data_IF_474762015380
#
_entry.id   IF_474762015380
#
_cell.length_a   1.000
_cell.length_b   1.000
_cell.length_c   1.000
_cell.angle_alpha   90.00
_cell.angle_beta   90.00
_cell.angle_gamma   90.00
#
_symmetry.space_group_name_H-M   'P 1'
#
loop_
_entity.id
_entity.type
_entity.pdbx_description
1 polymer ?
#
# COMPACT_ATOMS: atom_id res chain seq x y z
N UNK A 1 -15.19 -26.99 9.89
CA UNK A 1 -16.02 -26.23 8.62
C UNK A 1 -17.08 -25.23 9.24
N UNK A 2 -17.70 -25.91 9.76
CA UNK A 2 -18.88 -24.33 10.43
C UNK A 2 -18.71 -23.67 11.56
N UNK A 3 -17.90 -23.69 12.05
CA UNK A 3 -17.16 -22.80 12.84
C UNK A 3 -16.29 -22.09 12.36
N UNK A 4 -15.67 -22.19 11.32
CA UNK A 4 -14.92 -21.17 10.55
C UNK A 4 -15.81 -20.27 9.41
N UNK A 5 -16.58 -20.93 9.25
CA UNK A 5 -17.62 -20.05 8.42
C UNK A 5 -18.44 -19.42 9.63
N UNK A 6 -18.79 -19.60 10.85
CA UNK A 6 -19.14 -18.89 11.39
C UNK A 6 -18.79 -17.49 12.00
N UNK A 7 -16.95 -17.85 12.33
CA UNK A 7 -16.06 -16.52 12.79
C UNK A 7 -16.24 -15.61 11.19
N UNK A 8 -16.20 -15.94 9.67
CA UNK A 8 -16.42 -15.31 8.68
C UNK A 8 -17.57 -14.55 8.85
N UNK A 9 -18.49 -14.89 9.17
CA UNK A 9 -20.11 -13.98 9.28
C UNK A 9 -20.14 -13.30 10.71
N UNK A 10 -19.28 -13.59 11.89
CA UNK A 10 -18.99 -12.92 12.72
C UNK A 10 -18.20 -11.36 12.32
N UNK A 11 -18.62 -10.27 11.86
CA UNK A 11 -18.20 -8.89 11.37
C UNK A 11 -18.37 -8.29 12.59
N UNK A 12 -19.33 -8.27 13.12
CA UNK A 12 -19.78 -7.39 14.20
C UNK A 12 -19.32 -7.84 15.62
N UNK A 13 -18.26 -6.95 15.96
CA UNK A 13 -17.58 -7.22 17.32
C UNK A 13 -18.15 -6.29 18.30
N UNK A 14 -18.43 -5.82 19.57
CA UNK A 14 -18.83 -4.64 19.90
C UNK A 14 -18.47 -3.60 19.97
N UNK A 15 -17.07 -3.74 19.55
CA UNK A 15 -16.26 -2.56 19.03
C UNK A 15 -16.96 -2.21 17.90
N UNK A 16 -17.01 -2.38 16.66
CA UNK A 16 -17.43 -2.44 15.51
C UNK A 16 -18.97 -1.75 15.23
N UNK A 17 -19.95 -2.32 16.43
CA UNK A 17 -21.16 -1.85 16.49
C UNK A 17 -21.06 -0.76 16.91
N UNK A 18 -20.29 -0.47 18.32
CA UNK A 18 -20.19 1.24 18.94
C UNK A 18 -19.49 2.29 17.70
N UNK A 19 -18.52 2.16 16.61
CA UNK A 19 -18.29 2.46 15.99
C UNK A 19 -19.27 2.77 14.74
N UNK A 20 -20.29 1.50 14.56
CA UNK A 20 -21.76 2.18 13.88
C UNK A 20 -22.68 2.94 14.31
N UNK A 21 -22.51 2.78 15.88
CA UNK A 21 -23.64 3.90 16.40
C UNK A 21 -23.16 5.28 16.45
N UNK A 22 -22.04 5.42 16.30
CA UNK A 22 -21.13 6.61 16.02
C UNK A 22 -20.99 7.11 15.21
N UNK A 23 -21.17 6.23 13.99
CA UNK A 23 -21.67 7.20 12.69
C UNK A 23 -23.09 7.01 12.53
N UNK A 24 -24.10 6.47 13.39
CA UNK A 24 -25.29 7.15 13.05
C UNK A 24 -25.26 8.17 13.51
N UNK A 25 -25.19 8.76 14.79
CA UNK A 25 -25.84 9.35 16.01
C UNK A 25 -24.67 10.47 15.68
N UNK A 26 -23.48 10.76 15.14
CA UNK A 26 -22.61 11.91 15.05
C UNK A 26 -21.97 11.77 13.90
N UNK A 27 -22.49 11.72 12.79
CA UNK A 27 -22.49 12.06 11.44
C UNK A 27 -23.34 12.70 10.35
N UNK A 28 -23.69 13.65 10.05
CA UNK A 28 -24.75 14.29 9.32
C UNK A 28 -25.76 13.14 8.55
N UNK A 29 -26.96 12.56 8.38
CA UNK A 29 -27.64 11.17 7.60
C UNK A 29 -26.96 11.35 5.86
N UNK A 30 -26.61 12.16 5.55
CA UNK A 30 -26.33 12.28 4.22
C UNK A 30 -24.91 12.24 3.50
N UNK A 31 -24.24 11.67 5.01
CA UNK A 31 -22.59 11.43 4.73
C UNK A 31 -22.11 10.41 4.41
N UNK A 32 -21.25 10.69 3.22
CA UNK A 32 -20.71 9.39 2.37
C UNK A 32 -19.40 8.38 2.95
N UNK A 33 -19.38 7.30 3.43
CA UNK A 33 -18.59 6.89 4.44
C UNK A 33 -17.92 5.69 3.62
N UNK A 34 -16.27 6.01 3.38
CA UNK A 34 -16.03 4.93 2.85
C UNK A 34 -15.10 4.00 3.85
N UNK A 35 -14.72 2.87 3.24
CA UNK A 35 -14.23 1.76 3.92
C UNK A 35 -13.33 0.68 3.13
N UNK A 36 -12.31 0.08 4.31
CA UNK A 36 -11.33 -0.93 3.47
C UNK A 36 -12.04 -2.36 4.25
N UNK A 37 -12.70 -2.34 5.13
CA UNK A 37 -12.98 -3.62 5.77
C UNK A 37 -12.38 -3.99 7.05
N UNK A 38 -12.28 -4.94 7.66
CA UNK A 38 -11.95 -5.57 8.60
C UNK A 38 -10.44 -6.21 8.43
N UNK A 39 -9.92 -6.23 9.68
CA UNK A 39 -8.58 -7.04 8.95
C UNK A 39 -8.61 -8.44 9.49
N UNK A 40 -8.97 -8.91 8.06
CA UNK A 40 -9.09 -10.71 7.87
C UNK A 40 -8.45 -11.15 7.13
N UNK A 41 -7.90 -12.25 7.15
CA UNK A 41 -7.29 -12.95 5.97
C UNK A 41 -8.43 -13.33 4.67
N UNK A 42 -8.23 -13.02 3.84
CA UNK A 42 -9.02 -12.75 2.35
C UNK A 42 -9.78 -11.66 2.83
N UNK A 43 -9.68 -10.29 3.41
CA UNK A 43 -9.82 -9.45 3.47
C UNK A 43 -9.71 -7.79 2.70
N UNK A 44 -8.77 -8.02 2.10
CA UNK A 44 -8.10 -7.20 1.29
C UNK A 44 -9.35 -7.22 -0.31
N UNK A 45 -10.04 -6.14 -0.39
CA UNK A 45 -11.43 -6.10 -1.09
C UNK A 45 -12.35 -6.82 -0.44
N UNK A 46 -12.25 -6.91 1.08
CA UNK A 46 -13.72 -7.44 1.74
C UNK A 46 -14.37 -6.30 2.66
N UNK A 47 -13.89 -5.09 2.24
CA UNK A 47 -14.75 -3.80 2.60
C UNK A 47 -16.28 -4.11 2.78
N UNK A 48 -16.90 -4.75 1.73
CA UNK A 48 -18.51 -4.76 1.13
C UNK A 48 -18.79 -5.71 3.03
N UNK A 49 -17.89 -6.03 4.06
CA UNK A 49 -18.37 -6.06 5.11
C UNK A 49 -18.98 -5.62 5.97
N UNK A 50 -17.87 -4.35 5.84
CA UNK A 50 -18.07 -3.33 6.72
C UNK A 50 -19.48 -2.57 5.92
N UNK A 51 -19.12 -2.29 4.60
CA UNK A 51 -20.48 -1.94 3.85
C UNK A 51 -21.35 -2.14 4.11
N UNK A 52 -21.94 -3.00 4.35
CA UNK A 52 -23.53 -3.36 4.31
C UNK A 52 -23.88 -3.20 6.18
N UNK A 53 -23.29 -3.25 6.89
CA UNK A 53 -23.74 -2.59 8.10
C UNK A 53 -23.43 -1.22 7.99
N UNK A 54 -22.89 -0.44 7.47
CA UNK A 54 -22.65 1.34 7.12
C UNK A 54 -24.27 1.61 6.72
N UNK A 55 -24.35 0.69 5.41
CA UNK A 55 -25.85 0.78 5.20
C UNK A 55 -26.67 0.62 5.87
N UNK A 56 -26.90 -0.40 6.01
CA UNK A 56 -28.18 -1.08 7.07
C UNK A 56 -28.63 -0.74 8.11
N UNK A 57 -27.17 -0.69 9.32
CA UNK A 57 -27.49 -0.12 10.65
C UNK A 57 -27.34 1.26 10.78
N UNK A 58 -26.14 1.85 10.42
CA UNK A 58 -25.90 3.39 10.71
C UNK A 58 -26.60 4.18 9.72
N UNK A 59 -27.29 3.53 8.53
CA UNK A 59 -28.42 4.40 7.34
C UNK A 59 -27.29 5.42 6.75
N UNK A 60 -26.07 4.96 6.74
CA UNK A 60 -25.52 5.82 5.38
C UNK A 60 -24.55 5.46 4.54
N UNK A 61 -24.92 5.82 3.23
CA UNK A 61 -24.21 5.77 1.58
C UNK A 61 -22.73 5.18 2.11
N UNK A 62 -22.17 4.50 1.29
CA UNK A 62 -21.03 3.75 1.67
C UNK A 62 -20.30 3.69 0.54
N UNK A 63 -18.71 3.47 -0.33
CA UNK A 63 -17.68 3.72 -0.70
C UNK A 63 -16.71 2.40 0.00
N UNK A 64 -16.74 0.66 -0.70
CA UNK A 64 -16.31 0.03 0.02
C UNK A 64 -15.77 -0.64 -1.05
N UNK A 65 -14.31 -1.21 -0.40
CA UNK A 65 -13.59 -2.53 -1.18
C UNK A 65 -14.42 -3.41 -1.73
N UNK A 66 -13.97 -4.18 -2.44
CA UNK A 66 -14.52 -5.88 -2.59
C UNK A 66 -13.65 -6.52 -4.14
N UNK A 67 -13.87 -7.82 -3.85
CA UNK A 67 -13.24 -8.78 -4.93
C UNK A 67 -14.66 -8.29 -6.09
N UNK A 68 -14.21 -7.60 -7.11
CA UNK A 68 -15.27 -7.72 -7.97
C UNK A 68 -16.54 -8.33 -8.86
N UNK A 69 -15.87 -9.80 -8.80
CA UNK A 69 -16.67 -11.18 -8.65
C UNK A 69 -17.54 -11.05 -8.06
N UNK A 70 -17.63 -10.72 -7.04
CA UNK A 70 -18.91 -10.64 -5.84
C UNK A 70 -20.07 -9.84 -5.87
N UNK A 71 -19.57 -9.12 -7.01
CA UNK A 71 -20.80 -7.73 -7.57
C UNK A 71 -21.17 -8.02 -8.93
N UNK A 72 -22.79 -8.14 -8.92
CA UNK A 72 -23.21 -7.76 -10.14
C UNK A 72 -23.45 -7.14 -10.88
N UNK A 73 -23.41 -5.58 -10.32
CA UNK A 73 -24.29 -4.62 -11.16
C UNK A 73 -23.01 -4.02 -11.16
N UNK A 74 -23.13 -2.92 -12.52
CA UNK A 74 -21.81 -2.58 -13.16
C UNK A 74 -21.54 -1.12 -12.50
N UNK A 75 -22.14 -0.55 -12.14
CA UNK A 75 -22.17 0.65 -11.35
C UNK A 75 -21.80 0.34 -9.69
N UNK A 76 -21.95 -0.76 -9.06
CA UNK A 76 -21.42 -1.44 -7.70
C UNK A 76 -20.22 -1.78 -8.16
N UNK A 77 -19.80 -2.18 -9.37
CA UNK A 77 -18.34 -2.46 -9.73
C UNK A 77 -17.57 -1.22 -9.89
N UNK A 78 -17.45 -0.15 -10.83
CA UNK A 78 -17.23 0.70 -10.48
C UNK A 78 -16.81 1.83 -9.07
N UNK A 79 -18.01 1.86 -9.06
CA UNK A 79 -17.46 2.58 -7.18
C UNK A 79 -16.27 1.25 -5.93
N UNK A 80 -16.43 0.24 -6.33
CA UNK A 80 -15.72 -0.50 -5.73
C UNK A 80 -14.05 -0.57 -6.53
N UNK A 81 -14.27 -0.55 -7.62
CA UNK A 81 -12.98 -0.40 -8.42
C UNK A 81 -12.22 1.21 -7.80
N UNK A 82 -12.89 2.10 -7.98
CA UNK A 82 -12.49 3.35 -7.08
C UNK A 82 -12.03 3.28 -5.66
N UNK A 83 -12.75 2.72 -4.83
CA UNK A 83 -12.52 2.35 -3.73
C UNK A 83 -11.25 1.52 -3.37
N UNK A 84 -11.23 0.68 -4.06
CA UNK A 84 -9.79 -0.49 -4.02
C UNK A 84 -8.66 0.26 -4.58
N UNK A 85 -8.91 1.56 -5.65
CA UNK A 85 -7.09 2.26 -5.91
C UNK A 85 -7.68 3.11 -4.59
N UNK A 86 -8.45 4.03 -3.93
CA UNK A 86 -8.33 4.73 -2.85
C UNK A 86 -7.44 4.16 -2.24
N UNK A 87 -8.20 2.99 -1.65
CA UNK A 87 -7.14 2.31 -0.19
C UNK A 87 -5.61 1.33 0.14
N UNK A 88 -5.27 1.70 -1.73
CA UNK A 88 -3.81 1.63 -2.00
C UNK A 88 -2.96 2.38 -1.75
N UNK A 89 -2.88 3.37 -1.54
CA UNK A 89 -2.09 4.85 -1.19
C UNK A 89 -2.51 5.53 -1.87
N UNK A 90 -2.20 6.88 -0.99
CA UNK A 90 -2.00 8.69 -1.57
C UNK A 90 -1.77 8.54 -3.53
N UNK A 91 -0.75 8.06 -3.97
CA UNK A 91 -0.55 7.88 -5.44
C UNK A 91 -0.44 6.85 -5.65
N UNK A 92 -0.93 6.45 -6.76
CA UNK A 92 -1.54 5.15 -7.34
C UNK A 92 -1.33 4.92 -8.80
N UNK A 93 0.00 4.29 -9.40
CA UNK A 93 0.12 4.03 -10.82
C UNK A 93 0.05 2.57 -10.76
N UNK A 94 -0.93 2.10 -11.94
CA UNK A 94 -1.34 0.64 -12.16
C UNK A 94 -1.56 0.50 -14.08
N UNK A 95 -1.51 -0.34 -14.73
CA UNK A 95 -1.94 -1.21 -15.98
C UNK A 95 -2.17 -2.26 -15.41
N UNK A 96 -3.51 -2.98 -16.37
CA UNK A 96 -3.57 -4.51 -15.97
C UNK A 96 -3.44 -5.14 -15.25
N UNK A 97 -2.42 -5.06 -15.40
CA UNK A 97 -1.50 -6.55 -14.25
C UNK A 97 -0.56 -6.15 -12.93
N UNK A 98 -0.69 -5.19 -13.10
CA UNK A 98 0.47 -4.33 -11.61
C UNK A 98 -0.17 -3.07 -11.54
N UNK A 99 -0.19 -2.81 -9.70
CA UNK A 99 -0.28 -1.28 -9.34
C UNK A 99 0.68 -1.52 -8.34
N UNK A 100 1.09 0.41 -8.24
CA UNK A 100 1.94 0.47 -6.85
C UNK A 100 1.17 1.55 -6.47
N UNK A 101 1.17 1.21 -4.93
CA UNK A 101 0.53 2.36 -4.36
C UNK A 101 1.68 3.03 -3.51
N UNK A 102 2.26 4.31 -3.39
CA UNK A 102 2.69 5.10 -2.70
C UNK A 102 1.72 5.99 -1.18
N UNK A 103 2.21 5.88 0.10
CA UNK A 103 1.79 6.39 0.75
C UNK A 103 2.48 7.30 1.64
N UNK A 104 3.24 8.24 1.17
CA UNK A 104 4.64 9.12 1.41
C UNK A 104 4.66 9.76 3.14
N UNK A 105 3.44 9.79 3.44
CA UNK A 105 2.66 10.25 5.19
C UNK A 105 3.20 8.99 5.93
N UNK A 106 3.07 7.72 5.49
CA UNK A 106 3.34 6.82 6.14
C UNK A 106 4.79 6.15 6.48
N UNK A 107 5.13 5.58 7.74
CA UNK A 107 6.27 4.61 7.62
C UNK A 107 6.47 3.54 7.28
N UNK A 108 5.46 2.86 7.18
CA UNK A 108 5.13 1.11 6.50
C UNK A 108 4.11 1.68 5.30
N UNK A 109 4.38 0.49 4.25
CA UNK A 109 3.67 0.62 2.70
C UNK A 109 4.33 1.68 2.21
N UNK A 110 5.34 1.60 2.02
CA UNK A 110 5.61 2.80 0.78
C UNK A 110 7.02 2.58 0.08
N UNK A 111 6.92 2.25 -1.53
CA UNK A 111 5.71 2.19 -2.00
C UNK A 111 5.14 0.33 -1.74
N UNK A 112 4.00 0.11 -1.63
CA UNK A 112 3.31 -1.35 -1.92
C UNK A 112 3.08 -1.75 -3.31
N UNK A 113 3.34 -3.15 -3.58
CA UNK A 113 3.68 -3.68 -5.13
C UNK A 113 2.50 -4.94 -4.82
N UNK A 114 1.30 -4.53 -5.95
CA UNK A 114 0.27 -5.71 -6.28
C UNK A 114 0.20 -6.26 -7.49
N UNK A 115 -0.36 -7.15 -7.50
CA UNK A 115 -0.70 -7.88 -9.03
C UNK A 115 -1.97 -7.82 -9.29
N UNK A 116 -2.71 -7.83 -10.79
CA UNK A 116 -4.16 -8.05 -10.63
C UNK A 116 -4.45 -9.52 -10.95
N UNK A 117 -5.19 -9.96 -10.12
CA UNK A 117 -5.53 -11.30 -9.77
C UNK A 117 -7.17 -11.52 -10.60
N UNK A 118 -7.21 -10.72 -11.56
CA UNK A 118 -8.65 -11.07 -12.19
C UNK A 118 -9.58 -9.83 -12.10
N UNK A 119 -9.68 -9.36 -10.57
CA UNK A 119 -10.87 -8.48 -10.49
C UNK A 119 -10.65 -7.56 -9.01
N UNK A 120 -9.48 -7.61 -8.82
CA UNK A 120 -8.41 -6.64 -7.59
C UNK A 120 -6.67 -6.92 -7.35
N UNK A 121 -6.56 -5.54 -7.42
CA UNK A 121 -4.89 -5.62 -6.99
C UNK A 121 -4.45 -6.22 -6.10
N UNK A 122 -4.02 -7.72 -5.69
CA UNK A 122 -3.78 -8.07 -4.64
C UNK A 122 -2.41 -7.58 -3.85
N UNK A 123 -2.36 -6.87 -2.97
CA UNK A 123 -0.80 -6.65 -3.02
C UNK A 123 -0.06 -7.48 -2.46
N UNK A 124 1.07 -7.41 -2.70
CA UNK A 124 2.62 -8.84 -2.54
C UNK A 124 3.58 -8.45 -1.49
N UNK A 125 4.36 -7.56 -1.58
CA UNK A 125 5.11 -6.90 -0.91
C UNK A 125 5.12 -5.16 -0.74
N UNK A 126 6.14 -4.88 0.36
CA UNK A 126 6.12 -3.27 0.61
C UNK A 126 6.96 -2.79 1.32
N UNK A 127 7.46 -1.46 1.04
CA UNK A 127 8.86 -1.23 1.31
C UNK A 127 8.40 -0.55 2.82
N UNK A 128 9.20 -0.14 3.61
CA UNK A 128 8.88 0.39 4.79
C UNK A 128 10.43 1.88 5.27
N UNK A 129 9.40 2.72 4.77
CA UNK A 129 10.14 3.93 4.94
C UNK A 129 10.61 4.31 6.63
N UNK A 130 10.24 3.73 7.58
CA UNK A 130 10.35 3.74 8.84
C UNK A 130 11.45 2.70 8.67
N UNK A 131 12.11 1.72 8.48
CA UNK A 131 13.02 1.07 9.04
C UNK A 131 13.80 0.95 7.63
N UNK A 132 13.98 1.11 6.37
CA UNK A 132 14.90 1.89 5.76
C UNK A 132 15.97 2.93 6.12
N UNK A 133 16.84 2.46 6.12
CA UNK A 133 17.88 2.69 6.96
C UNK A 133 19.46 3.24 6.41
N UNK A 134 19.31 5.13 6.20
CA UNK A 134 20.73 5.45 5.68
C UNK A 134 21.89 5.95 6.84
N UNK A 135 23.01 5.23 6.44
CA UNK A 135 23.92 5.22 7.27
C UNK A 135 25.42 6.43 6.91
N UNK A 136 25.73 7.62 7.64
CA UNK A 136 26.55 8.55 6.72
C UNK A 136 28.00 8.16 7.35
N UNK A 137 28.95 8.79 6.76
CA UNK A 137 30.52 8.76 6.99
C UNK A 137 31.06 8.73 8.33
N UNK A 138 30.16 9.48 9.11
CA UNK A 138 30.55 9.67 10.36
C UNK A 138 29.69 8.34 11.50
N UNK A 139 28.69 7.41 10.94
CA UNK A 139 28.46 6.61 11.44
C UNK A 139 26.67 6.56 11.99
N UNK A 140 26.30 8.00 11.86
CA UNK A 140 24.88 8.37 12.23
C UNK A 140 24.04 7.41 11.33
N UNK A 141 23.23 7.07 11.54
CA UNK A 141 21.78 6.36 11.12
C UNK A 141 20.54 7.35 11.23
N UNK A 142 20.19 7.20 10.03
CA UNK A 142 18.72 7.97 10.01
C UNK A 142 17.79 7.02 9.48
N UNK A 143 16.29 7.14 9.39
CA UNK A 143 15.65 6.39 8.78
C UNK A 143 15.16 7.26 7.47
N UNK A 144 14.54 6.73 6.32
CA UNK A 144 13.65 7.89 5.44
C UNK A 144 12.32 8.71 6.41
N UNK A 145 11.72 7.82 7.01
CA UNK A 145 10.41 8.88 8.00
C UNK A 145 11.06 9.44 8.87
N UNK A 146 12.10 9.42 9.12
CA UNK A 146 12.92 10.54 10.19
C UNK A 146 12.93 11.74 9.51
N UNK A 147 12.81 12.14 8.22
CA UNK A 147 13.55 13.37 7.41
C UNK A 147 12.32 13.64 7.22
N UNK A 148 12.02 15.17 7.84
CA UNK A 148 11.43 16.21 7.78
C UNK A 148 10.69 16.57 6.49
N UNK A 149 9.33 16.53 6.46
CA UNK A 149 8.77 17.22 5.43
C UNK A 149 9.56 16.49 3.58
N UNK A 150 9.07 15.11 3.93
CA UNK A 150 9.03 14.57 2.56
C UNK A 150 8.03 15.07 1.61
N UNK A 151 8.42 15.65 0.32
CA UNK A 151 7.33 16.17 -0.61
C UNK A 151 7.08 15.48 -1.49
N UNK A 152 5.94 14.61 -2.50
CA UNK A 152 5.78 13.63 -3.44
C UNK A 152 6.02 14.77 -4.58
N UNK A 153 6.87 14.61 -6.02
CA UNK A 153 6.55 15.46 -7.03
C UNK A 153 6.19 14.43 -8.24
N UNK A 154 5.17 15.20 -8.98
CA UNK A 154 4.55 14.00 -9.84
C UNK A 154 5.40 14.75 -11.06
N UNK A 155 6.50 13.77 -11.69
CA UNK A 155 6.77 14.06 -12.93
C UNK A 155 5.55 13.58 -14.31
N UNK A 156 5.05 14.47 -14.95
CA UNK A 156 3.82 14.52 -15.89
C UNK A 156 4.45 13.56 -17.10
N UNK A 157 5.58 12.72 -17.24
CA UNK A 157 5.38 11.85 -18.33
C UNK A 157 4.60 10.85 -18.41
N UNK A 158 3.49 10.87 -18.78
CA UNK A 158 2.10 9.93 -19.11
C UNK A 158 1.70 8.90 -17.43
N UNK A 159 2.09 9.66 -16.40
CA UNK A 159 1.67 9.01 -15.32
C UNK A 159 1.90 7.89 -15.13
N UNK A 160 3.43 7.51 -15.72
CA UNK A 160 3.95 6.17 -15.35
C UNK A 160 5.04 5.98 -14.14
N UNK A 161 5.43 7.40 -14.06
CA UNK A 161 6.55 7.72 -12.64
C UNK A 161 5.91 8.65 -11.97
N UNK A 162 5.98 7.98 -10.37
CA UNK A 162 5.98 8.93 -8.91
C UNK A 162 7.10 9.24 -8.10
N UNK A 163 7.52 10.32 -8.00
CA UNK A 163 8.83 10.57 -7.79
C UNK A 163 8.91 11.16 -6.25
N UNK A 164 8.74 10.65 -4.89
CA UNK A 164 9.35 11.49 -3.48
C UNK A 164 10.48 12.03 -3.08
N UNK A 165 10.71 13.31 -2.89
CA UNK A 165 11.78 13.01 -2.59
C UNK A 165 11.92 14.06 -1.34
N UNK A 166 12.76 13.53 -0.38
CA UNK A 166 13.89 13.69 0.83
C UNK A 166 14.34 14.61 1.10
N UNK A 167 14.43 15.82 1.39
CA UNK A 167 14.77 16.57 1.67
C UNK A 167 15.34 17.08 3.07
N UNK A 168 16.52 16.23 3.29
CA UNK A 168 17.47 16.49 5.10
C UNK A 168 18.21 17.64 4.93
N UNK A 169 17.68 18.63 6.10
CA UNK A 169 18.73 19.67 6.33
C UNK A 169 19.84 20.60 5.68
N UNK A 170 18.67 21.13 3.92
CA UNK A 170 19.31 21.37 3.08
C UNK A 170 20.44 20.44 2.52
N UNK A 171 21.07 19.58 2.62
CA UNK A 171 22.33 18.85 1.99
C UNK A 171 22.14 17.35 1.61
N UNK A 172 20.92 16.29 1.78
CA UNK A 172 20.52 15.21 1.38
C UNK A 172 19.44 15.61 0.23
N UNK A 173 19.59 15.14 -0.93
CA UNK A 173 18.71 15.08 -1.71
C UNK A 173 18.13 13.79 -2.11
N UNK A 174 17.50 12.53 -1.04
CA UNK A 174 17.35 11.25 -1.83
C UNK A 174 16.29 11.36 -2.40
N UNK A 175 15.88 11.07 -3.55
CA UNK A 175 14.70 10.57 -4.38
C UNK A 175 14.38 9.42 -4.55
N UNK A 176 13.06 8.82 -4.02
CA UNK A 176 12.83 7.56 -4.66
C UNK A 176 11.68 7.70 -5.38
N UNK A 177 11.41 7.27 -6.79
CA UNK A 177 11.01 7.33 -7.89
C UNK A 177 10.35 5.53 -8.04
N UNK A 178 10.04 5.82 -8.17
CA UNK A 178 8.46 4.78 -8.96
C UNK A 178 7.84 4.71 -9.90
N UNK A 179 8.19 3.47 -10.81
CA UNK A 179 7.85 3.24 -12.35
C UNK A 179 7.29 2.25 -12.34
N UNK A 180 6.29 2.09 -13.54
CA UNK A 180 6.20 1.10 -14.21
C UNK A 180 6.32 1.08 -15.75
N UNK A 181 7.71 0.26 -15.81
CA UNK A 181 8.31 -0.17 -16.90
C UNK A 181 7.83 -0.91 -18.02
N UNK A 182 7.36 -1.38 -17.59
CA UNK A 182 6.61 -2.50 -18.66
C UNK A 182 5.46 -2.76 -18.25
N UNK A 183 4.20 -4.19 -18.57
CA UNK A 183 3.14 -4.66 -18.56
C UNK A 183 3.31 -5.38 -16.98
N UNK A 184 4.36 -5.66 -16.94
CA UNK A 184 4.64 -6.60 -15.64
C UNK A 184 5.97 -6.14 -14.69
N UNK A 185 6.52 -5.11 -14.61
CA UNK A 185 7.85 -4.33 -14.52
C UNK A 185 7.44 -3.51 -13.37
N UNK A 186 8.33 -3.15 -12.41
CA UNK A 186 8.08 -2.44 -11.60
C UNK A 186 8.83 -1.99 -11.11
N UNK A 187 9.60 -0.72 -11.15
CA UNK A 187 11.26 -0.29 -10.28
C UNK A 187 10.78 0.67 -9.56
N UNK A 188 11.47 0.52 -8.36
CA UNK A 188 11.79 1.28 -6.98
C UNK A 188 13.08 1.73 -7.51
N UNK A 189 13.33 2.88 -7.60
CA UNK A 189 14.89 3.61 -7.66
C UNK A 189 15.01 4.70 -6.61
N UNK A 190 16.31 4.38 -6.32
CA UNK A 190 17.25 5.48 -5.26
C UNK A 190 17.90 6.64 -5.71
N UNK A 191 17.98 7.47 -5.99
CA UNK A 191 18.75 8.47 -6.54
C UNK A 191 19.24 8.90 -5.56
N UNK A 192 20.89 9.18 -5.12
CA UNK A 192 21.31 9.49 -4.36
C UNK A 192 22.55 10.84 -5.36
N UNK A 193 21.99 11.81 -5.29
CA UNK A 193 22.52 12.77 -6.04
C UNK A 193 24.14 14.09 -5.56
N UNK A 194 23.82 13.83 -4.05
CA UNK A 194 25.24 14.50 -3.33
C UNK A 194 24.96 13.96 -1.68
N UNK A 195 25.80 12.96 -0.92
CA UNK A 195 25.91 12.75 0.01
C UNK A 195 27.42 11.92 0.28
N UNK A 196 28.02 12.28 1.82
CA UNK A 196 28.43 10.93 2.44
C UNK A 196 27.84 10.16 2.94
N UNK A 197 27.17 9.60 2.42
CA UNK A 197 26.38 8.14 2.44
C UNK A 197 27.34 6.69 2.80
N UNK A 198 27.40 6.05 3.38
CA UNK A 198 28.78 5.07 3.71
C UNK A 198 27.82 3.49 3.21
N UNK A 199 26.13 3.89 3.81
CA UNK A 199 25.28 2.50 3.73
C UNK A 199 23.64 3.18 3.21
N UNK A 200 22.94 2.14 2.39
CA UNK A 200 21.27 2.16 2.39
C UNK A 200 21.19 0.17 2.95
N UNK A 201 20.07 -0.03 3.68
CA UNK A 201 19.78 -0.59 4.14
C UNK A 201 18.11 -0.80 3.68
N UNK A 202 17.91 -1.53 3.27
CA UNK A 202 16.46 -1.48 2.60
C UNK A 202 15.81 -2.68 3.04
N UNK A 203 15.27 -3.28 3.98
CA UNK A 203 14.14 -3.96 4.00
C UNK A 203 12.77 -4.23 3.14
N UNK A 204 12.52 -5.61 3.27
CA UNK A 204 11.75 -5.77 2.11
C UNK A 204 10.39 -6.85 2.75
N UNK A 205 9.36 -6.69 2.65
CA UNK A 205 8.03 -6.95 3.64
C UNK A 205 6.95 -7.56 2.92
N UNK A 206 6.58 -8.90 2.86
CA UNK A 206 5.96 -9.20 2.22
C UNK A 206 3.92 -8.92 3.18
N UNK A 207 3.09 -8.84 1.74
CA UNK A 207 1.72 -8.47 2.58
C UNK A 207 1.07 -9.14 3.86
N UNK A 208 0.22 -8.62 4.95
CA UNK A 208 -0.30 -9.75 5.86
C UNK A 208 -1.11 -10.56 5.52
N UNK A 209 -1.57 -10.71 4.19
CA UNK A 209 -2.66 -11.27 3.57
C UNK A 209 -2.33 -12.36 2.75
N UNK A 210 -0.38 -12.24 2.15
CA UNK A 210 -0.24 -13.28 1.57
C UNK A 210 0.21 -14.27 1.86
N UNK A 211 0.48 -15.61 1.51
CA UNK A 211 1.42 -16.75 2.52
C UNK A 211 2.53 -16.74 1.02
N UNK A 212 3.81 -16.22 1.68
CA UNK A 212 5.44 -16.47 1.30
C UNK A 212 5.44 -17.83 1.26
N UNK A 213 5.67 -18.96 0.03
CA UNK A 213 5.73 -20.02 0.20
C UNK A 213 7.37 -20.46 0.00
N UNK A 214 8.33 -19.98 -0.99
CA UNK A 214 9.21 -19.77 -0.64
C UNK A 214 10.22 -18.46 -1.32
N UNK A 215 11.52 -17.99 -0.77
CA UNK A 215 12.12 -16.94 -0.95
C UNK A 215 13.51 -17.86 -1.28
N UNK A 216 14.23 -17.29 -2.66
CA UNK A 216 15.44 -17.91 -3.18
C UNK A 216 16.00 -16.73 -3.69
N UNK A 217 17.29 -16.65 -2.78
CA UNK A 217 18.13 -15.79 -3.06
C UNK A 217 19.03 -16.51 -4.74
N UNK A 218 18.96 -16.18 -5.45
CA UNK A 218 19.61 -16.86 -6.55
C UNK A 218 20.90 -16.06 -6.88
N UNK A 219 21.18 -14.65 -6.89
CA UNK A 219 22.80 -14.49 -6.54
C UNK A 219 22.67 -13.33 -5.33
N UNK A 220 23.58 -12.43 -5.68
CA UNK A 220 23.79 -10.72 -4.48
C UNK A 220 22.48 -9.84 -5.15
N UNK A 221 22.07 -10.10 -6.75
CA UNK A 221 21.52 -9.00 -7.06
C UNK A 221 19.95 -9.65 -8.13
N UNK A 222 19.87 -11.16 -7.33
CA UNK A 222 18.72 -11.55 -8.08
C UNK A 222 17.84 -12.57 -6.75
N UNK A 223 16.43 -12.46 -6.33
CA UNK A 223 15.69 -12.93 -5.70
C UNK A 223 14.16 -13.52 -6.33
N UNK A 224 13.93 -14.67 -6.43
CA UNK A 224 12.91 -15.40 -6.30
C UNK A 224 11.91 -15.58 -5.77
N UNK A 225 10.51 -14.81 -5.79
CA UNK A 225 9.58 -15.25 -4.30
C UNK A 225 8.58 -16.03 -4.76
N UNK A 226 8.06 -17.03 -4.20
CA UNK A 226 6.40 -17.86 -4.91
C UNK A 226 5.48 -17.40 -3.42
N UNK A 227 4.32 -16.86 -4.27
CA UNK A 227 3.56 -16.55 -2.98
C UNK A 227 2.05 -17.10 -3.21
N UNK A 228 1.31 -16.97 -2.38
CA UNK A 228 -0.10 -17.39 -2.79
C UNK A 228 -0.99 -16.35 -1.87
N UNK A 229 -1.58 -15.60 -2.91
CA UNK A 229 -2.93 -14.87 -2.19
C UNK A 229 -4.02 -15.36 -1.59
N UNK A 230 -4.83 -14.71 -0.95
CA UNK A 230 -6.12 -15.20 -0.48
C UNK A 230 -6.82 -15.79 -1.42
N UNK A 231 -7.08 -15.24 -3.07
CA UNK A 231 -7.94 -16.10 -3.72
C UNK A 231 -7.28 -17.09 -4.27
N UNK A 232 -6.33 -17.46 -3.78
CA UNK A 232 -5.69 -18.97 -4.16
C UNK A 232 -4.87 -18.82 -5.38
N UNK A 233 -4.27 -17.77 -5.94
CA UNK A 233 -3.79 -17.32 -7.15
C UNK A 233 -1.81 -17.77 -6.52
N UNK A 234 -1.48 -18.19 -7.27
CA UNK A 234 -0.30 -18.60 -7.68
C UNK A 234 1.09 -17.81 -8.07
N UNK A 235 1.71 -16.85 -7.07
CA UNK A 235 2.32 -16.00 -7.74
C UNK A 235 3.97 -15.89 -7.58
N UNK A 236 4.23 -16.25 -8.78
CA UNK A 236 5.92 -15.98 -8.63
C UNK A 236 6.36 -14.96 -9.06
N UNK A 237 6.96 -14.44 -8.74
CA UNK A 237 7.81 -12.69 -8.71
C UNK A 237 9.82 -12.71 -8.86
N UNK A 238 10.06 -12.22 -9.70
CA UNK A 238 11.70 -12.00 -9.48
C UNK A 238 11.91 -10.57 -9.37
N UNK A 239 12.75 -10.44 -8.59
CA UNK A 239 13.60 -9.24 -8.15
C UNK A 239 14.90 -9.37 -8.45
N UNK A 240 15.33 -7.76 -9.06
CA UNK A 240 16.23 -8.14 -9.80
C UNK A 240 16.87 -6.44 -9.14
N UNK A 241 18.61 -6.67 -8.67
CA UNK A 241 19.16 -5.10 -8.06
C UNK A 241 20.01 -4.76 -9.58
N UNK A 242 20.24 -3.34 -9.58
CA UNK A 242 21.00 -3.06 -10.37
C UNK A 242 21.38 -1.94 -9.89
N UNK A 243 23.09 -1.74 -9.49
CA UNK A 243 23.36 -0.98 -8.51
C UNK A 243 25.35 -1.23 -9.27
N UNK A 244 25.75 -0.28 -9.64
CA UNK A 244 27.49 -0.01 -9.44
C UNK A 244 28.32 -0.26 -8.46
N UNK A 245 28.06 -0.67 -7.23
CA UNK A 245 28.49 -0.63 -5.92
C UNK A 245 28.46 -2.16 -5.58
N UNK A 246 28.78 -2.12 -4.30
CA UNK A 246 29.04 -3.32 -3.42
C UNK A 246 27.31 -3.77 -3.17
N UNK A 247 26.58 -4.88 -2.98
CA UNK A 247 24.75 -5.34 -2.55
C UNK A 247 24.93 -6.38 -2.12
N UNK A 248 24.98 -6.35 -0.57
CA UNK A 248 24.75 -7.55 0.45
C UNK A 248 23.00 -7.53 0.33
N UNK A 249 22.91 -9.05 0.10
CA UNK A 249 21.61 -9.54 0.39
C UNK A 249 21.44 -10.82 1.43
N UNK A 250 20.75 -10.09 2.45
CA UNK A 250 19.99 -11.33 3.52
C UNK A 250 18.42 -12.18 2.73
N UNK A 251 18.16 -13.31 2.87
CA UNK A 251 16.99 -13.34 2.06
C UNK A 251 16.47 -14.36 3.80
N UNK A 252 15.36 -14.28 4.37
CA UNK A 252 14.66 -15.19 5.35
C UNK A 252 14.34 -16.08 5.17
N UNK A 253 13.95 -17.18 5.80
CA UNK A 253 13.25 -18.52 5.35
C UNK A 253 11.39 -18.07 4.86
N UNK A 254 11.25 -18.90 4.32
CA UNK A 254 9.31 -18.59 3.97
C UNK A 254 8.94 -18.54 5.85
N UNK A 255 8.12 -18.02 6.43
CA UNK A 255 7.83 -17.98 7.67
C UNK A 255 5.94 -17.64 7.89
N UNK A 256 5.28 -17.59 8.65
CA UNK A 256 3.76 -17.23 8.62
C UNK A 256 3.71 -16.14 9.11
N UNK A 257 4.84 -15.89 10.46
CA UNK A 257 4.80 -15.14 11.35
C UNK A 257 5.79 -14.21 11.24
N UNK A 258 6.70 -13.63 10.18
CA UNK A 258 7.16 -12.80 9.86
C UNK A 258 7.70 -12.52 8.52
N UNK A 259 7.31 -11.29 8.88
CA UNK A 259 6.95 -10.11 7.47
C UNK A 259 7.90 -9.66 6.48
N UNK A 260 8.83 -9.41 7.48
CA UNK A 260 10.67 -9.50 6.77
C UNK A 260 11.21 -10.68 5.46
N UNK A 261 11.09 -10.60 4.20
CA UNK A 261 11.89 -11.59 3.70
C UNK A 261 13.44 -11.54 3.13
N UNK A 262 13.35 -10.74 2.88
CA UNK A 262 14.99 -10.27 2.48
C UNK A 262 15.20 -8.25 3.22
N UNK A 263 16.41 -7.99 3.00
CA UNK A 263 17.30 -7.00 3.33
C UNK A 263 18.56 -6.84 1.99
N UNK A 264 18.53 -5.91 1.90
CA UNK A 264 19.28 -5.34 0.62
C UNK A 264 20.29 -4.06 1.26
N UNK A 265 21.57 -4.41 1.91
CA UNK A 265 22.68 -3.39 1.68
C UNK A 265 23.93 -3.10 1.05
N UNK A 266 23.37 -2.02 0.91
CA UNK A 266 23.98 -1.32 -0.09
C UNK A 266 25.36 -0.40 0.19
N UNK A 267 26.39 -0.60 0.33
CA UNK A 267 27.43 -0.07 0.23
C UNK A 267 28.18 0.77 -0.67
N UNK A 268 28.96 2.13 0.03
CA UNK A 268 29.25 2.93 -0.66
C UNK A 268 28.20 4.18 -1.97
N UNK A 269 26.70 4.19 -1.49
CA UNK A 269 26.04 4.56 -2.90
C UNK A 269 26.04 6.05 -3.00
N UNK A 270 27.32 7.08 -2.68
CA UNK A 270 27.65 8.50 -2.83
C UNK A 270 27.39 8.73 -4.50
N UNK A 271 26.88 9.50 -4.69
CA UNK A 271 26.47 9.40 -6.19
C UNK A 271 25.88 8.27 -7.31
N UNK A 272 25.30 7.49 -6.58
CA UNK A 272 24.77 6.21 -7.31
C UNK A 272 23.34 6.10 -7.52
N UNK A 273 22.93 5.31 -8.58
CA UNK A 273 21.58 4.92 -8.75
C UNK A 273 21.43 3.52 -8.23
N UNK A 274 20.52 3.26 -7.35
CA UNK A 274 20.06 2.09 -7.10
C UNK A 274 18.44 2.02 -7.47
N UNK A 275 18.76 0.78 -8.58
CA UNK A 275 17.57 0.27 -8.96
C UNK A 275 16.82 -1.28 -8.39
N UNK A 276 15.56 -1.50 -7.70
CA UNK A 276 14.94 -2.21 -7.76
C UNK A 276 14.09 -2.78 -9.00
N UNK A 277 13.87 -3.73 -9.87
CA UNK A 277 13.47 -4.23 -10.45
C UNK A 277 12.44 -5.67 -10.43
N UNK A 278 11.03 -5.32 -9.98
CA UNK A 278 10.15 -6.35 -9.69
C UNK A 278 9.41 -6.90 -11.24
N UNK A 279 9.51 -8.15 -11.25
CA UNK A 279 8.66 -8.74 -12.32
C UNK A 279 7.48 -9.72 -11.82
N UNK A 280 6.89 -9.12 -12.22
CA UNK A 280 5.63 -9.91 -11.49
C UNK A 280 4.70 -11.13 -12.84
N UNK A 281 3.93 -11.89 -12.28
CA UNK A 281 3.20 -12.72 -13.62
C UNK A 281 1.84 -11.64 -14.11
N UNK A 282 1.94 -12.36 -15.38
CA UNK A 282 0.32 -11.55 -15.82
C UNK A 282 -0.81 -12.88 -15.51
N UNK A 283 -1.31 -12.53 -14.69
CA UNK A 283 -2.29 -13.54 -14.26
C UNK A 283 -3.46 -13.14 -14.76
N UNK A 284 -3.90 -12.30 -15.95
CA UNK A 284 -5.23 -11.75 -16.55
C UNK A 284 -4.70 -11.72 -18.24
N UNK A 285 -5.73 -11.77 -19.05
CA UNK A 285 -5.50 -11.03 -19.98
C UNK A 285 -5.55 -9.32 -20.12
N UNK A 286 -4.52 -9.08 -21.04
CA UNK A 286 -4.66 -7.37 -21.29
C UNK A 286 -5.76 -7.15 -21.71
N UNK A 287 -7.04 -5.96 -21.49
CA UNK A 287 -7.60 -5.42 -22.22
C UNK A 287 -6.80 -3.88 -22.61
N UNK A 288 -5.61 -3.33 -21.86
CA UNK A 288 -5.02 -2.34 -21.98
C UNK A 288 -3.92 -2.21 -21.35
N UNK A 289 -2.57 -1.49 -22.27
CA UNK A 289 -1.18 -1.51 -21.48
C UNK A 289 -1.02 -0.40 -20.97
N UNK A 290 -2.23 0.62 -21.08
CA UNK A 290 -1.76 1.80 -21.02
C UNK A 290 -1.68 1.89 -19.25
N UNK A 291 -0.52 2.74 -18.86
CA UNK A 291 -0.36 3.12 -17.62
C UNK A 291 -1.05 4.27 -16.93
N UNK A 292 -1.93 3.68 -16.35
CA UNK A 292 -3.05 5.04 -15.27
C UNK A 292 -2.27 5.55 -14.12
N UNK A 293 -2.81 6.71 -13.60
CA UNK A 293 -2.16 7.36 -12.22
C UNK A 293 -3.84 7.72 -11.54
N UNK A 294 -3.38 7.47 -10.42
CA UNK A 294 -4.58 7.79 -9.28
C UNK A 294 -4.39 8.73 -8.78
N UNK A 295 -5.08 9.18 -7.98
CA UNK A 295 -4.48 10.36 -6.66
C UNK A 295 -6.00 10.22 -5.72
N UNK A 296 -5.61 9.46 -4.36
CA UNK A 296 -6.60 9.19 -3.11
C UNK A 296 -7.52 10.78 -3.46
N UNK A 297 -6.90 11.57 -3.41
CA UNK A 297 -7.79 12.94 -2.78
C UNK A 297 -8.85 13.40 -4.19
N UNK A 298 -8.50 13.29 -5.07
CA UNK A 298 -9.05 13.18 -6.09
C UNK A 298 -10.60 12.18 -6.49
N UNK A 299 -9.85 11.13 -5.67
CA UNK A 299 -10.96 9.88 -5.78
C UNK A 299 -12.31 10.77 -4.80
N UNK A 300 -11.71 10.62 -3.39
CA UNK A 300 -12.39 11.74 -2.46
C UNK A 300 -13.47 12.28 -2.74
N UNK A 301 -12.68 13.60 -3.69
CA UNK A 301 -13.49 14.46 -3.95
C UNK A 301 -15.00 13.77 -5.01
N UNK A 302 -14.36 12.73 -5.69
CA UNK A 302 -14.87 12.48 -7.02
C UNK A 302 -16.29 11.75 -6.68
N UNK A 303 -16.04 10.91 -5.34
CA UNK A 303 -17.30 10.26 -4.87
C UNK A 303 -17.74 10.85 -3.30
N UNK A 304 -17.32 11.98 -3.22
CA UNK A 304 -17.95 13.16 -2.13
C UNK A 304 -17.54 12.04 -1.06
N UNK A 305 -17.13 11.67 -0.66
CA UNK A 305 -16.96 10.62 0.75
C UNK A 305 -16.65 11.87 2.29
N UNK A 306 -17.10 11.74 2.66
CA UNK A 306 -17.09 12.41 3.90
C UNK A 306 -16.23 12.27 5.06
N UNK A 307 -15.95 10.83 5.21
CA UNK A 307 -15.69 10.03 6.12
C UNK A 307 -15.35 8.97 6.13
N UNK A 308 -13.92 8.09 6.64
CA UNK A 308 -13.45 7.08 6.28
C UNK A 308 -13.41 6.41 7.40
N UNK A 309 -13.79 5.09 7.41
CA UNK A 309 -14.11 4.22 8.21
C UNK A 309 -12.85 2.88 8.39
N UNK A 310 -12.09 2.61 9.15
CA UNK A 310 -10.75 1.45 8.83
C UNK A 310 -10.85 0.89 10.19
N UNK A 311 -10.40 -0.26 9.85
CA UNK A 311 -9.78 -1.36 11.14
C UNK A 311 -8.88 -0.96 11.94
N UNK A 312 -7.78 -0.84 13.14
CA UNK A 312 -6.84 -0.25 13.52
C UNK A 312 -5.50 -0.98 13.40
N UNK A 313 -5.86 -2.18 12.82
CA UNK A 313 -4.91 -3.24 12.60
C UNK A 313 -4.65 -3.14 11.15
N UNK A 314 -5.33 -2.43 10.16
CA UNK A 314 -4.93 -1.86 9.40
C UNK A 314 -3.92 -1.29 8.94
N UNK A 315 -2.59 -1.39 9.59
CA UNK A 315 -1.55 -0.17 9.94
C UNK A 315 -0.77 0.61 9.55
N UNK A 316 -0.79 0.05 8.01
CA UNK A 316 -0.44 0.98 7.04
C UNK A 316 -1.87 2.19 6.70
N UNK A 317 -2.90 1.98 6.67
CA UNK A 317 -3.82 2.64 6.05
C UNK A 317 -4.04 3.78 7.65
N UNK A 318 -4.19 3.06 8.86
CA UNK A 318 -4.40 4.11 10.14
C UNK A 318 -3.17 5.22 10.11
N UNK A 319 -1.61 4.58 9.98
CA UNK A 319 -0.42 5.54 10.00
C UNK A 319 -0.71 6.75 8.80
N UNK A 320 -1.21 6.08 7.36
CA UNK A 320 -1.59 7.07 6.89
C UNK A 320 -2.39 8.05 7.48
N UNK A 321 -3.85 7.64 7.12
CA UNK A 321 -4.63 8.78 7.60
C UNK A 321 -4.10 9.87 9.00
N UNK A 322 -3.44 9.36 9.99
CA UNK A 322 -2.97 9.68 11.12
C UNK A 322 -2.16 10.40 10.71
N UNK A 323 -1.01 10.76 9.76
CA UNK A 323 0.29 11.53 9.93
C UNK A 323 -0.89 12.58 8.65
N UNK A 324 -1.36 12.68 7.64
CA UNK A 324 -1.80 13.37 7.17
C UNK A 324 -2.81 13.91 7.65
N UNK A 325 -3.00 15.03 8.93
CA UNK A 325 -3.44 15.80 9.72
C UNK A 325 -4.10 17.13 8.69
N UNK A 326 -3.77 17.41 7.54
CA UNK A 326 -4.01 18.53 6.84
C UNK A 326 -5.58 18.00 6.31
N UNK A 327 -6.18 16.98 5.49
CA UNK A 327 -6.79 16.50 5.16
C UNK A 327 -7.96 15.56 5.77
N UNK A 328 -7.10 14.82 6.83
CA UNK A 328 -7.76 13.80 7.77
C UNK A 328 -8.18 14.36 9.34
N UNK A 329 -9.36 14.65 9.67
CA UNK A 329 -9.30 14.50 11.36
C UNK A 329 -9.96 12.90 12.00
N UNK A 330 -8.82 12.53 12.88
CA UNK A 330 -9.72 11.38 13.47
C UNK A 330 -10.90 11.56 14.32
N UNK A 331 -11.83 11.36 14.87
CA UNK A 331 -13.33 11.86 15.04
C UNK A 331 -13.29 10.44 16.27
N UNK A 332 -13.02 9.72 15.99
CA UNK A 332 -13.38 8.71 16.71
C UNK A 332 -12.80 7.47 16.77
N UNK A 333 -12.33 6.43 18.06
CA UNK A 333 -11.25 5.61 18.17
C UNK A 333 -11.74 4.52 18.67
N UNK A 334 -11.34 3.48 18.74
CA UNK A 334 -11.68 2.66 19.57
C UNK A 334 -10.38 1.29 19.69
N UNK A 335 -10.68 -0.30 19.88
CA UNK A 335 -9.54 -1.06 20.03
C UNK A 335 -9.50 -1.95 18.45
N UNK A 336 -10.73 -1.41 17.97
CA UNK A 336 -10.57 -2.34 16.23
C UNK A 336 -10.71 -1.07 15.38
N UNK A 337 -11.45 -0.03 15.74
CA UNK A 337 -11.96 0.64 14.50
C UNK A 337 -11.39 1.85 14.97
N UNK A 338 -10.93 3.32 13.80
CA UNK A 338 -10.75 4.53 13.55
C UNK A 338 -11.63 4.89 12.73
N UNK A 339 -12.17 6.17 13.10
CA UNK A 339 -12.81 7.19 12.02
C UNK A 339 -12.41 8.32 11.55
N UNK A 340 -12.25 8.87 10.64
CA UNK A 340 -11.81 10.26 10.43
C UNK A 340 -12.90 10.68 8.92
N UNK A 341 -12.86 12.21 9.86
CA UNK A 341 -13.51 13.31 8.88
C UNK A 341 -12.67 13.65 7.77
N UNK A 342 -13.16 13.83 6.90
CA UNK A 342 -12.57 14.68 5.26
C UNK A 342 -12.51 16.18 5.63
N UNK A 343 -11.53 16.49 5.19
CA UNK A 343 -11.23 18.36 5.23
C UNK A 343 -10.58 18.61 3.86
N UNK A 344 -10.73 17.77 2.65
CA UNK A 344 -10.22 18.42 1.40
C UNK A 344 -10.67 19.61 1.38
N UNK A 345 -9.98 20.66 1.41
CA UNK A 345 -10.78 22.04 0.95
C UNK A 345 -10.87 21.88 -0.97
N UNK A 346 -12.13 22.39 -1.02
CA UNK A 346 -12.57 22.57 -2.52
C UNK A 346 -11.35 23.07 -3.48
#
# INVERSE_FOLDING_TARGET
HLSTAISYYKVLTPQVLDALEYLKEKTPQYSIIATSGPYKRGGEGGGNSYGWWIEGFADRKCVATAYLRFLTYYDEREIAKKANILFSGTDVILNDFVMVGETFHAGVGNPEIGVNIGDFYESLLFFADDQTIITYDQGENITLKSIKDPFATRNSDNGSCVNVSYTLRNSLNLVKSIRILSNSTVEVSFEVPQANITKIFVPLFKSDFVDLKNCFKKSNTEIELEMITPMRAYVRLNMYVDYSGMVDVYVRPASEKERDFAILIFSNPDRALIRLRFVLPKLVDAFSSQVRYFNAYNLIKDLKIDYIMINVNRRRELEWFNCDKRNFSEVYENDEVAIFKVSLQS
#
